data_IF_165363670443
#
_entry.id   IF_165363670443
#
_cell.length_a   1.000
_cell.length_b   1.000
_cell.length_c   1.000
_cell.angle_alpha   90.00
_cell.angle_beta   90.00
_cell.angle_gamma   90.00
#
_symmetry.space_group_name_H-M   'P 1'
#
loop_
_entity.id
_entity.type
_entity.pdbx_description
1 polymer ?
#
# COMPACT_ATOMS: atom_id res chain seq x y z
N UNK A 1 -26.34 -6.92 -4.00
CA UNK A 1 -26.44 -6.66 -2.77
C UNK A 1 -24.69 -7.13 -2.37
N UNK A 2 -23.71 -6.38 -2.09
CA UNK A 2 -22.16 -6.19 -1.86
C UNK A 2 -21.95 -6.29 -0.29
N UNK A 3 -22.45 -7.49 0.29
CA UNK A 3 -22.27 -7.15 2.19
C UNK A 3 -20.60 -7.19 1.94
N UNK A 4 -19.94 -6.39 1.36
CA UNK A 4 -18.30 -5.86 2.04
C UNK A 4 -17.86 -5.00 2.55
N UNK A 5 -16.56 -5.02 3.10
CA UNK A 5 -16.02 -3.82 3.76
C UNK A 5 -14.86 -3.71 3.12
N UNK A 6 -15.14 -2.42 2.90
CA UNK A 6 -14.21 -1.43 1.50
C UNK A 6 -12.98 -0.80 2.54
N UNK A 7 -12.11 -0.31 2.70
CA UNK A 7 -11.06 0.35 2.59
C UNK A 7 -10.86 1.47 1.28
N UNK A 8 -11.35 2.79 1.11
CA UNK A 8 -10.66 3.56 -0.13
C UNK A 8 -9.33 4.58 0.93
N UNK A 9 -8.37 5.01 -0.10
CA UNK A 9 -7.60 5.93 0.31
C UNK A 9 -7.56 6.58 -1.34
N UNK A 10 -8.47 8.14 -1.18
CA UNK A 10 -7.43 8.83 -2.54
C UNK A 10 -6.50 10.00 -2.23
N UNK A 11 -5.62 9.99 -2.94
CA UNK A 11 -4.43 10.80 -3.15
C UNK A 11 -4.64 11.52 -4.00
N UNK A 12 -5.43 13.16 -3.21
CA UNK A 12 -5.38 14.42 -4.50
C UNK A 12 -3.73 15.16 -4.24
N UNK A 13 -3.48 16.17 -4.71
CA UNK A 13 -2.23 17.16 -4.77
C UNK A 13 -2.49 17.61 -3.46
N UNK A 14 -4.06 18.09 -3.27
CA UNK A 14 -4.31 19.09 -2.50
C UNK A 14 -3.94 18.35 -0.81
N UNK A 15 -4.69 16.97 -0.90
CA UNK A 15 -5.10 16.50 0.73
C UNK A 15 -4.98 15.12 0.13
N UNK A 16 -5.47 14.39 1.17
CA UNK A 16 -5.65 12.78 0.94
C UNK A 16 -7.22 12.23 1.83
N UNK A 17 -8.02 11.89 0.96
CA UNK A 17 -9.22 11.15 1.91
C UNK A 17 -9.30 9.86 2.32
N UNK A 18 -9.49 9.14 3.20
CA UNK A 18 -9.78 7.49 3.53
C UNK A 18 -10.94 7.86 3.35
N UNK A 19 -11.51 6.35 3.15
CA UNK A 19 -13.04 6.33 3.53
C UNK A 19 -13.21 4.69 3.78
N UNK A 20 -13.65 4.56 5.13
CA UNK A 20 -14.32 3.35 5.63
C UNK A 20 -15.52 2.99 5.33
N UNK A 21 -16.13 1.60 4.61
CA UNK A 21 -17.25 1.52 4.25
C UNK A 21 -17.49 0.19 4.90
N UNK A 22 -18.95 -0.18 5.49
CA UNK A 22 -19.42 -1.37 5.99
C UNK A 22 -20.55 -1.28 5.44
N UNK A 23 -21.28 -2.84 5.81
CA UNK A 23 -22.68 -2.78 5.63
C UNK A 23 -23.76 -2.18 6.92
N UNK A 24 -22.84 -2.06 8.12
CA UNK A 24 -23.02 -1.29 9.12
C UNK A 24 -23.03 0.57 8.92
N UNK A 25 -22.20 0.82 8.19
CA UNK A 25 -22.09 2.20 7.64
C UNK A 25 -20.79 2.96 7.13
N UNK A 26 -20.90 3.67 6.83
CA UNK A 26 -19.57 4.52 6.28
C UNK A 26 -19.00 5.77 7.18
N UNK A 27 -17.32 5.69 6.72
CA UNK A 27 -17.22 6.91 7.62
C UNK A 27 -15.83 7.54 6.68
N UNK A 28 -15.69 8.52 6.57
CA UNK A 28 -14.98 9.12 5.76
C UNK A 28 -14.47 10.56 6.29
N UNK A 29 -12.67 10.58 5.76
CA UNK A 29 -11.93 11.27 6.85
C UNK A 29 -10.80 12.46 5.69
N UNK A 30 -10.72 13.58 5.58
CA UNK A 30 -10.36 14.16 4.60
C UNK A 30 -9.15 14.75 5.57
N UNK A 31 -8.07 14.45 5.10
CA UNK A 31 -6.59 15.18 5.53
C UNK A 31 -6.16 16.64 4.56
N UNK A 32 -6.95 17.72 5.18
CA UNK A 32 -5.86 19.03 4.10
C UNK A 32 -4.42 19.11 4.25
N UNK A 33 -3.54 19.71 3.73
CA UNK A 33 -2.20 19.58 3.58
C UNK A 33 -1.81 18.42 3.40
N UNK A 34 -2.39 17.16 3.45
CA UNK A 34 -1.60 15.60 3.42
C UNK A 34 -1.60 15.55 1.65
N UNK A 35 -1.78 16.45 0.79
CA UNK A 35 -1.60 16.05 -0.45
C UNK A 35 0.00 15.75 -1.58
N UNK A 36 -0.52 15.00 -2.46
CA UNK A 36 1.23 14.49 -2.92
C UNK A 36 1.46 15.67 -4.45
N UNK A 37 0.84 16.95 -4.17
CA UNK A 37 1.39 18.33 -5.19
C UNK A 37 1.19 19.07 -4.05
N UNK A 38 0.04 20.14 -4.19
CA UNK A 38 0.67 21.48 -3.41
C UNK A 38 0.16 21.45 -2.05
N UNK A 39 -0.23 20.22 -1.59
CA UNK A 39 -0.38 19.91 -0.27
C UNK A 39 1.57 19.71 0.03
N UNK A 40 2.28 19.16 -0.18
CA UNK A 40 3.11 18.64 0.21
C UNK A 40 4.45 20.18 1.10
N UNK A 41 4.72 21.45 0.47
CA UNK A 41 4.92 22.08 1.66
C UNK A 41 4.55 22.07 3.23
N UNK A 42 3.52 22.56 3.42
CA UNK A 42 2.89 22.52 5.06
C UNK A 42 2.78 20.86 5.28
N UNK A 43 2.96 19.97 4.31
CA UNK A 43 3.76 18.67 5.25
C UNK A 43 4.51 18.07 5.28
N UNK A 44 5.62 18.90 4.57
CA UNK A 44 7.25 18.82 4.87
C UNK A 44 7.73 19.73 5.96
N UNK A 45 7.23 20.64 6.06
CA UNK A 45 7.27 21.51 6.94
C UNK A 45 7.14 20.38 8.81
N UNK A 46 6.10 19.68 8.61
CA UNK A 46 5.53 19.03 9.68
C UNK A 46 6.24 17.78 10.53
N UNK A 47 6.33 17.24 8.98
CA UNK A 47 6.64 15.91 9.07
C UNK A 47 8.49 15.90 8.62
N UNK A 48 9.21 16.78 7.85
CA UNK A 48 10.82 17.02 7.75
C UNK A 48 10.77 15.69 6.47
N UNK A 49 12.19 16.23 6.00
CA UNK A 49 12.38 15.55 4.92
C UNK A 49 13.23 14.13 5.31
N UNK A 50 13.47 13.74 6.29
CA UNK A 50 14.02 12.28 6.81
C UNK A 50 12.89 11.32 6.82
N UNK A 51 11.54 11.27 7.40
CA UNK A 51 10.54 10.94 7.09
C UNK A 51 10.34 10.37 5.99
N UNK A 52 10.14 10.84 4.78
CA UNK A 52 10.41 11.00 3.39
C UNK A 52 11.50 9.66 2.93
N UNK A 53 12.65 10.30 3.62
CA UNK A 53 13.92 9.55 2.97
C UNK A 53 13.85 8.60 3.55
N UNK A 54 13.62 7.88 4.36
CA UNK A 54 13.46 6.51 5.54
C UNK A 54 13.39 5.69 4.33
N UNK A 55 12.37 5.76 3.69
CA UNK A 55 11.88 5.28 1.90
C UNK A 55 12.38 4.69 0.81
N UNK A 56 13.14 5.30 0.70
CA UNK A 56 14.60 5.62 -0.19
C UNK A 56 15.28 4.39 -0.55
N UNK A 57 15.59 3.78 -1.94
CA UNK A 57 16.43 3.00 -1.80
C UNK A 57 17.90 3.18 -2.24
N UNK A 58 17.63 4.71 -1.89
CA UNK A 58 19.29 5.42 -2.55
C UNK A 58 19.46 6.29 -1.32
N UNK A 59 21.34 7.19 -1.38
CA UNK A 59 20.92 8.79 -0.66
C UNK A 59 20.70 9.43 -1.25
N UNK A 60 19.55 10.34 -0.46
CA UNK A 60 19.64 11.26 -1.43
C UNK A 60 19.73 12.73 -0.26
N UNK A 61 20.22 14.06 -0.55
CA UNK A 61 20.55 14.75 0.60
C UNK A 61 19.07 15.20 0.61
N UNK A 62 18.91 15.63 2.12
CA UNK A 62 17.98 16.26 2.39
C UNK A 62 17.55 17.63 2.05
N UNK A 63 18.02 18.47 1.12
CA UNK A 63 17.98 19.68 0.64
C UNK A 63 17.40 19.49 -0.65
N UNK A 64 18.08 18.40 -1.27
CA UNK A 64 17.67 17.43 -3.04
C UNK A 64 16.13 17.03 -2.84
N UNK A 65 15.84 16.54 -1.72
CA UNK A 65 14.21 15.95 -1.29
C UNK A 65 13.64 17.49 -1.28
N UNK A 66 13.70 18.62 -0.12
CA UNK A 66 13.33 19.51 -0.02
C UNK A 66 12.79 20.32 -1.31
N UNK A 67 14.40 20.55 -2.08
CA UNK A 67 14.18 21.65 -3.35
C UNK A 67 12.59 20.23 -4.57
N UNK A 68 13.31 19.00 -4.56
CA UNK A 68 12.20 18.16 -5.55
C UNK A 68 10.53 18.12 -5.57
N UNK A 69 10.35 18.11 -4.05
CA UNK A 69 9.00 18.48 -3.68
C UNK A 69 8.66 19.52 -3.21
N UNK A 70 9.21 20.62 -3.37
CA UNK A 70 9.15 22.21 -3.30
C UNK A 70 8.44 22.43 -5.34
N UNK A 71 9.74 22.04 -6.08
CA UNK A 71 9.31 21.47 -7.54
C UNK A 71 7.93 21.11 -7.65
N UNK A 72 7.79 20.31 -7.32
CA UNK A 72 6.20 18.92 -7.70
C UNK A 72 5.12 20.07 -6.95
N UNK A 73 5.57 20.89 -5.90
CA UNK A 73 4.45 21.49 -5.49
C UNK A 73 3.83 22.58 -6.13
N UNK A 74 5.01 23.36 -7.01
CA UNK A 74 4.59 24.37 -7.99
C UNK A 74 4.00 23.82 -9.60
N UNK A 75 4.24 22.38 -9.65
CA UNK A 75 3.96 22.25 -10.98
C UNK A 75 3.37 20.56 -10.64
N UNK A 76 2.19 20.83 -9.83
CA UNK A 76 1.28 18.94 -9.27
C UNK A 76 1.06 17.98 -10.61
N UNK A 77 1.38 18.18 -11.77
CA UNK A 77 0.55 18.23 -13.00
C UNK A 77 1.58 17.28 -13.18
N UNK A 78 3.17 17.17 -13.30
CA UNK A 78 4.14 16.77 -13.88
C UNK A 78 3.96 15.47 -12.95
N UNK A 79 4.67 14.19 -13.99
CA UNK A 79 4.88 12.70 -13.85
C UNK A 79 6.25 12.63 -13.69
N UNK A 80 6.55 11.36 -12.43
CA UNK A 80 8.08 11.03 -12.52
C UNK A 80 9.11 11.12 -13.81
N UNK A 81 10.03 11.77 -14.36
CA UNK A 81 10.90 11.18 -15.33
C UNK A 81 12.18 10.37 -15.56
N UNK A 82 12.15 10.60 -14.20
CA UNK A 82 13.64 9.58 -13.28
C UNK A 82 13.19 8.71 -12.31
N UNK A 83 13.76 7.28 -12.07
CA UNK A 83 13.73 6.44 -11.51
C UNK A 83 13.35 7.04 -10.01
N UNK A 84 14.73 7.89 -9.38
CA UNK A 84 14.81 8.88 -8.23
C UNK A 84 13.54 9.70 -8.05
N UNK A 85 13.08 10.20 -8.90
CA UNK A 85 12.07 11.12 -8.82
C UNK A 85 10.82 10.26 -8.28
N UNK A 86 10.59 8.83 -9.00
CA UNK A 86 9.33 7.89 -8.95
C UNK A 86 9.17 7.51 -7.43
N UNK A 87 10.34 6.65 -7.28
CA UNK A 87 10.86 6.70 -6.09
C UNK A 87 10.76 7.35 -4.68
N UNK A 88 11.03 8.77 -4.81
CA UNK A 88 10.46 10.09 -3.83
C UNK A 88 9.03 9.91 -4.14
N UNK A 89 8.42 10.47 -5.03
CA UNK A 89 7.21 10.63 -5.29
C UNK A 89 6.20 9.40 -4.46
N UNK A 90 6.86 8.18 -4.49
CA UNK A 90 6.28 7.04 -4.20
C UNK A 90 6.51 7.34 -2.32
N UNK A 91 7.98 7.31 -1.96
CA UNK A 91 8.23 7.72 -0.50
C UNK A 91 7.29 8.56 0.30
N UNK A 92 7.05 9.50 -0.45
CA UNK A 92 6.04 10.72 -0.06
C UNK A 92 4.36 9.88 0.32
N UNK A 93 4.62 9.32 -0.56
CA UNK A 93 2.83 8.41 -0.49
C UNK A 93 2.84 7.68 0.63
N UNK A 94 3.98 6.74 1.06
CA UNK A 94 3.58 6.01 2.03
C UNK A 94 3.99 6.29 3.23
N UNK A 95 4.71 8.11 3.71
CA UNK A 95 4.60 8.86 4.47
C UNK A 95 3.10 9.38 5.24
N UNK A 96 2.24 10.01 3.88
CA UNK A 96 0.61 10.62 3.64
C UNK A 96 -0.21 9.41 4.45
N UNK A 97 0.41 8.17 3.66
CA UNK A 97 -0.85 7.56 3.70
C UNK A 97 -0.73 6.95 5.20
N UNK A 98 0.27 6.61 5.63
CA UNK A 98 0.35 6.52 7.16
C UNK A 98 0.18 6.96 8.45
N UNK A 99 0.26 8.19 7.72
CA UNK A 99 -0.18 9.31 9.06
C UNK A 99 -1.53 9.45 8.73
N UNK A 100 -2.27 9.66 7.29
CA UNK A 100 -3.72 10.34 7.38
C UNK A 100 -4.30 8.63 8.19
N UNK A 101 -3.94 7.64 7.46
CA UNK A 101 -4.61 6.28 8.20
C UNK A 101 -4.36 6.17 9.63
N UNK A 102 -3.15 6.52 10.22
CA UNK A 102 -2.81 6.40 11.90
C UNK A 102 -3.80 7.23 12.86
N UNK A 103 -3.96 8.59 11.96
CA UNK A 103 -5.30 9.61 12.61
C UNK A 103 -6.42 9.08 12.54
N UNK A 104 -6.71 8.40 11.33
CA UNK A 104 -8.06 7.79 11.01
C UNK A 104 -8.49 6.89 12.13
N UNK A 105 -7.47 6.05 12.05
CA UNK A 105 -8.01 4.68 12.81
C UNK A 105 -8.08 5.14 14.06
N UNK A 106 -7.45 5.85 15.14
CA UNK A 106 -7.61 6.47 15.97
C UNK A 106 -8.97 7.29 16.50
N UNK A 107 -9.21 7.87 15.20
CA UNK A 107 -10.75 8.61 15.51
C UNK A 107 -11.69 7.71 15.81
N UNK A 108 -11.64 6.15 14.38
CA UNK A 108 -12.52 5.92 14.00
C UNK A 108 -12.90 4.54 15.46
N UNK A 109 -11.49 4.71 15.92
CA UNK A 109 -11.54 3.44 17.19
C UNK A 109 -12.32 4.03 18.54
N UNK A 110 -12.40 5.26 18.60
CA UNK A 110 -12.57 6.56 19.47
C UNK A 110 -14.50 6.45 18.94
N UNK A 111 -14.70 7.13 18.14
CA UNK A 111 -16.08 6.96 17.74
C UNK A 111 -16.70 5.88 17.19
N UNK A 112 -16.36 4.42 17.11
CA UNK A 112 -17.01 3.36 16.44
C UNK A 112 -17.32 2.25 17.91
N UNK A 113 -17.37 2.73 19.00
CA UNK A 113 -18.15 2.15 20.07
C UNK A 113 -19.11 0.88 19.51
N UNK A 114 -19.75 1.35 18.90
CA UNK A 114 -20.85 0.53 18.52
C UNK A 114 -20.78 -0.57 17.07
N UNK A 115 -19.32 -0.47 16.68
CA UNK A 115 -19.07 -1.67 15.82
C UNK A 115 -19.38 -1.35 14.26
N UNK A 116 -19.53 -0.06 13.70
CA UNK A 116 -19.27 -0.15 12.70
C UNK A 116 -18.53 0.14 11.54
N UNK A 117 -17.07 0.27 12.22
CA UNK A 117 -15.86 0.36 11.63
C UNK A 117 -14.90 -0.90 11.56
N UNK A 118 -14.68 -1.95 10.33
CA UNK A 118 -14.58 -2.80 10.29
C UNK A 118 -12.80 -2.62 11.10
N UNK A 119 -12.19 -4.00 11.54
CA UNK A 119 -10.95 -3.88 12.07
C UNK A 119 -10.47 -4.72 10.92
N UNK A 120 -11.07 -5.24 9.92
CA UNK A 120 -10.41 -6.07 8.54
C UNK A 120 -11.10 -5.42 7.56
N UNK A 121 -10.37 -5.28 6.21
CA UNK A 121 -11.48 -5.13 4.59
C UNK A 121 -11.24 -6.60 4.46
N UNK A 122 -12.36 -6.51 3.30
CA UNK A 122 -12.16 -7.37 2.62
C UNK A 122 -11.81 -6.96 0.69
N UNK A 123 -12.12 -5.55 0.73
CA UNK A 123 -11.18 -4.72 -0.28
C UNK A 123 -10.76 -4.12 0.03
N UNK A 124 -9.34 -3.82 -0.40
CA UNK A 124 -9.05 -2.32 -0.20
C UNK A 124 -8.50 -1.31 -1.71
N UNK A 125 -8.82 0.02 -1.75
CA UNK A 125 -8.73 0.53 -2.94
C UNK A 125 -7.93 1.82 -2.69
N UNK A 126 -6.73 2.19 -3.94
CA UNK A 126 -5.94 2.84 -3.71
C UNK A 126 -6.53 4.38 -5.06
N UNK A 127 -6.41 4.91 -4.70
CA UNK A 127 -7.02 5.85 -6.00
C UNK A 127 -5.91 7.52 -6.15
N UNK A 128 -6.22 7.90 -6.77
CA UNK A 128 -5.24 9.54 -7.05
C UNK A 128 -3.92 8.98 -7.99
N UNK A 129 -3.89 10.02 -8.85
CA UNK A 129 -3.06 9.58 -10.01
C UNK A 129 -1.07 9.20 -9.92
N UNK A 130 -1.61 9.74 -8.80
CA UNK A 130 0.22 8.79 -8.35
C UNK A 130 -0.06 7.36 -8.12
N UNK A 131 -0.99 7.00 -7.73
CA UNK A 131 -0.89 5.35 -7.87
C UNK A 131 -1.38 4.84 -9.40
N UNK A 132 -2.25 5.35 -9.57
CA UNK A 132 -3.16 5.08 -11.36
C UNK A 132 -1.91 5.02 -12.23
N UNK A 133 -1.07 6.17 -12.28
CA UNK A 133 0.07 6.51 -13.39
C UNK A 133 1.46 5.82 -12.76
N UNK A 134 1.84 4.91 -11.85
CA UNK A 134 2.51 4.15 -11.23
C UNK A 134 3.19 3.41 -12.52
N UNK A 135 4.29 2.94 -13.08
CA UNK A 135 4.86 2.19 -14.40
C UNK A 135 4.87 0.97 -13.95
N UNK A 136 5.08 0.73 -12.66
CA UNK A 136 4.93 -0.51 -11.82
C UNK A 136 3.98 -0.93 -11.51
N UNK A 137 2.75 -1.87 -11.23
CA UNK A 137 1.75 -2.21 -10.21
C UNK A 137 2.11 -2.64 -9.47
N UNK A 138 3.07 -2.94 -8.77
CA UNK A 138 3.65 -3.79 -7.72
C UNK A 138 3.90 -2.55 -6.64
N UNK A 139 4.97 -1.86 -7.34
CA UNK A 139 5.44 -0.29 -6.42
C UNK A 139 3.84 0.33 -6.26
N UNK A 140 2.79 0.41 -6.85
CA UNK A 140 1.40 1.15 -6.33
C UNK A 140 1.19 0.70 -5.12
N UNK A 141 0.83 -0.92 -5.17
CA UNK A 141 0.83 -1.95 -4.28
C UNK A 141 1.68 -2.21 -3.48
N UNK A 142 2.81 -1.68 -3.57
CA UNK A 142 3.79 -1.79 -1.99
C UNK A 142 3.93 -0.38 -1.23
N UNK A 143 3.40 0.51 -2.25
CA UNK A 143 2.74 2.51 -1.41
C UNK A 143 2.04 2.04 -0.32
N UNK A 144 0.38 1.36 -1.17
CA UNK A 144 -0.23 1.23 -0.56
C UNK A 144 -0.09 0.11 1.24
N UNK A 145 0.49 -0.69 1.00
CA UNK A 145 0.97 -1.72 2.12
C UNK A 145 1.61 -1.03 3.19
N UNK A 146 2.73 -0.36 2.62
CA UNK A 146 3.42 0.58 3.47
C UNK A 146 3.02 1.89 4.19
N UNK A 147 1.97 2.34 3.30
CA UNK A 147 1.18 3.23 4.16
C UNK A 147 0.13 2.64 4.63
N UNK A 148 -0.99 1.98 4.49
CA UNK A 148 -2.37 1.49 5.28
C UNK A 148 -1.94 0.09 6.44
N UNK A 149 -0.82 -0.70 6.35
CA UNK A 149 -0.20 -1.47 7.15
C UNK A 149 -1.92 -2.39 7.71
N UNK A 150 -2.52 -2.75 6.43
CA UNK A 150 -3.92 -3.63 7.47
C UNK A 150 -3.30 -4.48 7.15
N UNK A 151 -4.26 -5.30 7.83
CA UNK A 151 -3.93 -7.11 8.13
C UNK A 151 -5.08 -7.45 7.76
N UNK A 152 -4.74 -8.85 7.81
CA UNK A 152 -4.96 -10.21 7.11
C UNK A 152 -5.59 -10.65 5.68
N UNK A 153 -6.50 -11.37 5.18
CA UNK A 153 -6.51 -11.51 3.51
C UNK A 153 -7.61 -10.67 2.97
N UNK A 154 -7.26 -10.06 2.23
CA UNK A 154 -8.10 -8.67 1.11
C UNK A 154 -7.73 -8.55 0.29
N UNK A 155 -8.63 -8.24 -0.94
CA UNK A 155 -8.43 -8.17 -2.34
C UNK A 155 -7.96 -6.56 -2.06
N UNK A 156 -6.75 -5.99 -3.11
CA UNK A 156 -6.16 -4.88 -3.41
C UNK A 156 -6.40 -4.76 -4.73
N UNK A 157 -7.12 -3.15 -4.93
CA UNK A 157 -7.55 -2.97 -6.15
C UNK A 157 -6.95 -0.95 -6.20
N UNK A 158 -6.93 -0.81 -8.04
CA UNK A 158 -6.54 0.61 -8.03
C UNK A 158 -7.63 1.18 -8.67
N UNK A 159 -8.07 2.66 -8.40
CA UNK A 159 -9.17 3.63 -9.28
C UNK A 159 -7.85 3.93 -10.31
N UNK A 160 -7.81 2.97 -11.52
CA UNK A 160 -7.14 3.32 -12.38
C UNK A 160 -7.55 4.34 -13.23
N UNK A 161 -8.47 5.00 -13.75
CA UNK A 161 -9.00 5.55 -14.06
C UNK A 161 -9.62 6.65 -13.59
N UNK A 162 -9.78 6.93 -12.33
CA UNK A 162 -10.20 7.88 -11.51
C UNK A 162 -11.62 8.44 -11.48
N UNK A 163 -12.00 6.65 -11.62
CA UNK A 163 -13.88 7.33 -11.81
C UNK A 163 -14.61 7.05 -10.33
N UNK A 164 -14.27 6.75 -9.50
CA UNK A 164 -15.18 6.60 -8.36
C UNK A 164 -15.46 7.76 -7.54
N UNK A 165 -14.94 8.92 -7.53
CA UNK A 165 -15.53 9.93 -7.11
C UNK A 165 -16.67 10.24 -7.90
N UNK A 166 -16.56 10.21 -9.40
CA UNK A 166 -17.72 10.33 -10.39
C UNK A 166 -18.91 9.18 -10.10
N UNK A 167 -18.49 7.87 -10.10
CA UNK A 167 -19.59 6.75 -9.65
C UNK A 167 -20.38 7.36 -8.33
N UNK A 168 -19.42 7.60 -7.00
CA UNK A 168 -20.25 8.56 -5.98
C UNK A 168 -21.39 9.19 -5.73
N UNK A 169 -21.12 10.16 -7.36
CA UNK A 169 -22.33 11.16 -7.36
C UNK A 169 -23.26 9.84 -7.99
N UNK A 170 -23.12 9.36 -9.40
CA UNK A 170 -24.00 8.47 -9.75
C UNK A 170 -24.54 7.63 -9.25
N UNK A 171 -24.72 7.10 -7.81
CA UNK A 171 -24.91 6.24 -7.00
C UNK A 171 -25.88 6.58 -5.92
N UNK A 172 -26.14 8.35 -6.12
CA UNK A 172 -27.11 8.78 -5.44
C UNK A 172 -28.43 8.79 -6.15
N UNK A 173 -28.05 8.77 -7.66
CA UNK A 173 -29.53 8.30 -8.63
C UNK A 173 -29.39 6.97 -8.79
N UNK A 174 -28.45 6.47 -8.62
CA UNK A 174 -28.59 4.49 -9.64
C UNK A 174 -27.17 4.51 -8.95
N UNK A 175 -27.85 3.56 -7.62
CA UNK A 175 -26.88 2.74 -7.25
C UNK A 175 -26.07 2.02 -7.73
N UNK A 176 -26.81 0.88 -8.33
CA UNK A 176 -26.93 -0.43 -9.16
C UNK A 176 -26.19 -0.33 -10.26
N UNK A 177 -26.13 0.60 -11.03
CA UNK A 177 -25.41 1.01 -12.34
C UNK A 177 -24.02 1.86 -11.89
N UNK A 178 -24.05 2.62 -10.67
CA UNK A 178 -22.55 2.77 -9.92
C UNK A 178 -21.86 1.82 -9.69
N UNK A 179 -22.40 1.14 -9.18
CA UNK A 179 -21.46 -0.55 -8.29
C UNK A 179 -21.37 -1.20 -9.73
N UNK A 180 -22.17 -1.22 -10.90
CA UNK A 180 -21.52 -2.31 -12.14
C UNK A 180 -20.60 -1.57 -12.43
N UNK A 181 -20.37 -0.56 -12.77
CA UNK A 181 -19.48 0.37 -13.46
C UNK A 181 -18.27 0.23 -12.42
N UNK A 182 -18.54 0.06 -11.59
CA UNK A 182 -17.24 0.51 -10.22
C UNK A 182 -16.28 -0.83 -10.40
N UNK A 183 -17.14 -2.08 -10.60
CA UNK A 183 -17.18 -3.68 -10.14
C UNK A 183 -16.26 -4.22 -11.29
N UNK A 184 -16.79 -3.42 -13.13
CA UNK A 184 -16.01 -3.89 -14.16
C UNK A 184 -15.40 -3.13 -14.88
N UNK A 185 -15.64 -1.97 -14.55
CA UNK A 185 -14.72 -0.79 -15.99
C UNK A 185 -14.37 0.31 -14.94
N UNK A 186 -14.27 0.19 -13.88
CA UNK A 186 -13.36 1.45 -12.59
C UNK A 186 -11.92 0.74 -12.30
N UNK A 187 -12.52 -0.52 -11.70
CA UNK A 187 -10.81 -1.11 -10.35
C UNK A 187 -10.07 -2.23 -11.19
N UNK A 188 -9.22 -1.39 -11.52
CA UNK A 188 -8.26 -2.66 -11.61
C UNK A 188 -7.93 -3.38 -10.72
N UNK A 189 -7.82 -4.50 -10.49
CA UNK A 189 -8.05 -5.50 -9.48
C UNK A 189 -6.49 -5.82 -9.69
N UNK A 190 -5.46 -5.74 -8.32
CA UNK A 190 -4.16 -5.89 -8.31
C UNK A 190 -3.95 -7.70 -7.48
N UNK A 191 -5.17 -7.61 -6.79
CA UNK A 191 -5.02 -9.47 -6.58
C UNK A 191 -5.09 -9.05 -5.13
N UNK A 192 -5.32 -10.88 -4.32
CA UNK A 192 -5.12 -10.59 -3.07
C UNK A 192 -3.77 -10.69 -2.25
N UNK A 193 -3.58 -9.90 -1.02
CA UNK A 193 -2.74 -9.65 -0.08
C UNK A 193 -2.98 -10.60 0.95
N UNK A 194 -1.61 -11.50 1.70
CA UNK A 194 -2.02 -12.12 2.62
C UNK A 194 -0.90 -11.46 3.79
N UNK A 195 -1.67 -10.70 4.49
CA UNK A 195 -0.77 -9.90 5.57
C UNK A 195 -0.90 -10.25 7.07
N UNK A 196 -0.45 -11.28 7.17
CA UNK A 196 -0.13 -11.46 9.20
C UNK A 196 0.01 -9.85 9.95
N UNK A 197 -0.50 -9.89 10.86
CA UNK A 197 -0.19 -9.22 12.23
C UNK A 197 1.17 -9.89 13.09
N UNK A 198 2.42 -9.35 13.59
CA UNK A 198 3.04 -9.81 14.33
C UNK A 198 4.30 -9.48 13.65
N UNK A 199 5.56 -9.67 14.29
CA UNK A 199 6.91 -9.25 13.94
C UNK A 199 8.15 -10.56 14.71
N UNK A 200 8.94 -11.09 13.54
CA UNK A 200 9.73 -12.18 14.18
C UNK A 200 11.18 -11.73 13.49
N UNK A 201 12.02 -12.27 13.93
CA UNK A 201 13.55 -11.75 13.69
C UNK A 201 13.22 -12.90 12.14
N UNK A 202 14.30 -12.20 11.15
CA UNK A 202 14.68 -12.71 9.95
C UNK A 202 14.91 -14.61 10.04
N UNK A 203 14.49 -15.41 8.87
CA UNK A 203 14.64 -16.64 9.08
C UNK A 203 13.66 -17.58 9.98
N UNK A 204 12.69 -16.81 10.89
CA UNK A 204 11.96 -17.68 11.20
C UNK A 204 10.68 -17.83 10.05
N UNK A 205 9.87 -18.81 10.32
CA UNK A 205 8.78 -19.44 9.71
C UNK A 205 7.60 -18.12 9.96
N UNK A 206 6.81 -17.18 9.43
CA UNK A 206 5.90 -16.66 9.23
C UNK A 206 4.58 -17.28 9.26
N UNK A 207 4.32 -18.13 7.79
CA UNK A 207 3.37 -18.70 7.40
C UNK A 207 3.71 -20.07 7.05
N UNK A 208 2.51 -21.18 6.43
CA UNK A 208 2.43 -22.34 5.73
C UNK A 208 1.31 -21.85 5.26
N UNK A 209 1.12 -22.42 3.95
CA UNK A 209 0.03 -22.28 2.78
C UNK A 209 -0.21 -23.83 2.10
N UNK A 210 -1.36 -23.96 1.94
CA UNK A 210 -1.22 -24.64 0.90
C UNK A 210 -2.40 -24.06 -0.11
N UNK A 211 -2.24 -24.48 -1.75
CA UNK A 211 -2.84 -23.40 -2.43
C UNK A 211 -3.46 -24.45 -3.30
N UNK A 212 -4.96 -24.59 -3.69
CA UNK A 212 -5.75 -25.69 -4.32
C UNK A 212 -6.23 -24.27 -5.45
N UNK A 213 -5.87 -24.91 -6.68
CA UNK A 213 -6.41 -23.99 -8.07
C UNK A 213 -7.61 -24.72 -8.34
N UNK A 214 -8.72 -23.59 -9.28
CA UNK A 214 -10.01 -24.29 -10.01
C UNK A 214 -9.48 -25.61 -10.93
N UNK A 215 -8.24 -25.88 -11.30
CA UNK A 215 -7.77 -26.96 -12.42
C UNK A 215 -7.79 -27.81 -10.83
N UNK A 216 -7.59 -28.07 -9.79
CA UNK A 216 -7.58 -28.98 -8.81
C UNK A 216 -6.13 -29.35 -8.52
N UNK A 217 -4.86 -28.43 -9.83
CA UNK A 217 -3.36 -28.21 -9.10
C UNK A 217 -3.70 -28.07 -7.56
N UNK A 218 -2.49 -28.37 -6.73
CA UNK A 218 -2.30 -28.28 -5.14
C UNK A 218 -1.01 -27.78 -5.56
N UNK A 219 -0.87 -26.65 -4.82
CA UNK A 219 0.32 -26.58 -4.07
C UNK A 219 0.75 -26.54 -2.18
N UNK A 220 1.17 -27.44 -2.05
CA UNK A 220 1.32 -28.04 -0.44
C UNK A 220 2.52 -27.23 0.18
N UNK A 221 2.57 -27.49 1.15
CA UNK A 221 4.00 -26.88 2.30
C UNK A 221 4.92 -26.12 2.17
N UNK A 222 4.66 -24.64 1.17
CA UNK A 222 5.21 -23.73 0.90
C UNK A 222 5.30 -22.81 2.51
N UNK A 223 6.55 -23.24 2.44
CA UNK A 223 6.65 -21.99 3.97
C UNK A 223 7.23 -20.74 3.36
N UNK A 224 6.25 -19.99 4.47
CA UNK A 224 6.93 -18.55 3.83
C UNK A 224 8.18 -17.70 5.36
N UNK A 225 8.97 -16.95 4.99
CA UNK A 225 10.06 -16.62 6.06
C UNK A 225 9.14 -14.84 6.38
N UNK A 226 9.51 -14.87 7.87
CA UNK A 226 9.25 -13.86 8.34
C UNK A 226 10.46 -12.58 7.25
N UNK A 227 9.94 -11.39 7.38
CA UNK A 227 10.82 -10.71 6.83
C UNK A 227 10.31 -10.46 4.89
N UNK A 228 9.47 -10.60 4.40
CA UNK A 228 9.58 -10.77 2.81
C UNK A 228 8.48 -10.58 2.87
N UNK A 229 8.98 -10.08 0.45
CA UNK A 229 7.58 -9.99 0.07
C UNK A 229 7.32 -11.29 -0.89
N UNK A 230 6.31 -11.80 -1.25
CA UNK A 230 6.47 -12.79 -2.19
C UNK A 230 5.43 -12.46 -3.46
N UNK A 231 5.21 -12.65 -4.87
CA UNK A 231 4.17 -13.11 -5.55
C UNK A 231 3.87 -14.38 -6.03
N UNK A 232 2.99 -14.35 -5.61
CA UNK A 232 2.42 -16.06 -5.88
C UNK A 232 1.60 -16.44 -7.19
N UNK A 233 1.72 -16.85 -8.71
CA UNK A 233 0.69 -16.40 -9.36
C UNK A 233 0.06 -16.77 -9.72
N UNK A 234 -1.29 -15.58 -9.98
CA UNK A 234 -3.32 -16.39 -9.93
C UNK A 234 -3.42 -15.47 -11.11
N UNK A 235 -4.08 -15.83 -12.10
CA UNK A 235 -4.40 -15.19 -13.09
C UNK A 235 -5.87 -14.11 -12.97
N UNK A 236 -6.25 -13.12 -13.57
CA UNK A 236 -7.18 -12.26 -13.39
C UNK A 236 -8.47 -12.83 -13.74
N UNK A 237 -8.68 -14.42 -13.94
CA UNK A 237 -9.51 -14.74 -14.57
C UNK A 237 -9.77 -16.49 -13.55
N UNK A 238 -8.44 -16.95 -12.73
CA UNK A 238 -8.30 -17.94 -11.99
C UNK A 238 -8.60 -17.46 -10.46
N UNK A 239 -9.30 -18.59 -10.50
CA UNK A 239 -9.47 -18.82 -8.32
C UNK A 239 -8.63 -20.04 -7.64
N UNK A 240 -8.27 -19.31 -6.67
CA UNK A 240 -8.00 -20.66 -5.91
C UNK A 240 -8.39 -20.72 -4.33
N UNK A 241 -8.13 -21.72 -3.63
CA UNK A 241 -8.37 -21.68 -2.45
C UNK A 241 -7.40 -21.78 -1.54
N UNK A 242 -7.37 -20.64 -0.67
CA UNK A 242 -5.70 -20.89 0.10
C UNK A 242 -6.16 -21.44 1.71
N UNK A 243 -5.59 -22.49 2.13
CA UNK A 243 -4.98 -22.53 3.54
C UNK A 243 -4.30 -22.04 4.20
N UNK A 244 -3.75 -20.89 5.17
CA UNK A 244 -3.16 -20.25 5.92
C UNK A 244 -3.16 -20.50 7.19
N UNK A 245 -1.97 -20.97 7.41
CA UNK A 245 -1.49 -21.10 9.30
C UNK A 245 -0.11 -20.64 9.48
N UNK A 246 -0.42 -19.37 10.11
CA UNK A 246 0.45 -18.95 10.86
C UNK A 246 1.26 -19.70 11.84
N UNK A 247 2.64 -19.12 12.04
CA UNK A 247 3.66 -19.78 13.04
C UNK A 247 3.36 -18.29 14.03
N UNK A 248 3.40 -18.33 15.30
CA UNK A 248 3.75 -17.60 16.35
C UNK A 248 5.00 -16.91 16.65
N UNK A 249 4.91 -15.55 16.42
CA UNK A 249 3.97 -14.80 16.61
C UNK A 249 2.98 -14.19 16.14
N UNK A 250 2.91 -14.64 14.61
CA UNK A 250 2.07 -14.47 14.03
C UNK A 250 0.25 -14.55 13.52
N UNK A 251 -0.23 -14.03 13.29
CA UNK A 251 -1.83 -14.03 13.03
C UNK A 251 -2.45 -13.42 12.22
N UNK A 252 -3.83 -13.46 11.62
CA UNK A 252 -4.05 -13.58 10.64
C UNK A 252 -5.46 -12.43 10.45
N UNK A 253 -5.66 -12.34 12.09
CA UNK A 253 -6.48 -11.49 12.91
C UNK A 253 -6.24 -10.86 13.37
N UNK A 254 -7.21 -9.39 13.49
CA UNK A 254 -6.73 -8.54 14.21
C UNK A 254 -6.27 -8.91 16.01
N UNK A 255 -5.81 -7.64 16.21
CA UNK A 255 -5.65 -7.89 18.16
C UNK A 255 -7.22 -8.06 18.69
N UNK A 256 -6.57 -9.40 19.35
CA UNK A 256 -7.46 -10.01 20.26
C UNK A 256 -8.46 -10.67 19.53
N UNK A 257 -8.09 -11.22 18.25
CA UNK A 257 -8.68 -12.25 17.54
C UNK A 257 -8.15 -13.49 17.99
N UNK A 258 -9.16 -14.34 17.99
CA UNK A 258 -9.27 -15.75 18.02
C UNK A 258 -8.85 -16.87 16.89
N UNK A 259 -7.72 -17.63 16.61
CA UNK A 259 -7.65 -18.23 15.03
C UNK A 259 -6.13 -19.04 15.30
N UNK A 260 -5.96 -20.16 14.54
CA UNK A 260 -5.15 -21.02 14.66
C UNK A 260 -4.52 -20.85 12.51
N UNK A 261 -5.68 -20.45 11.92
CA UNK A 261 -5.61 -20.20 10.30
C UNK A 261 -6.54 -19.86 10.17
N UNK A 262 -6.89 -19.68 8.65
CA UNK A 262 -7.67 -19.20 7.70
C UNK A 262 -7.76 -19.69 6.55
N UNK A 263 -9.17 -19.92 5.88
CA UNK A 263 -9.21 -20.53 4.79
C UNK A 263 -10.40 -19.82 3.99
N UNK A 264 -9.36 -19.17 2.78
CA UNK A 264 -10.32 -18.07 1.95
C UNK A 264 -10.20 -18.61 0.69
N UNK A 265 -11.03 -18.46 -0.14
CA UNK A 265 -11.33 -18.71 -1.91
C UNK A 265 -10.78 -17.02 -2.11
N UNK A 266 -10.05 -16.78 -3.16
CA UNK A 266 -9.45 -15.82 -4.13
C UNK A 266 -9.30 -15.60 -4.98
N UNK A 267 -9.29 -14.88 -6.04
CA UNK A 267 -9.13 -14.37 -7.30
C UNK A 267 -7.99 -13.94 -7.46
N UNK A 268 -7.44 -14.22 -8.86
CA UNK A 268 -6.00 -13.46 -9.11
C UNK A 268 -6.47 -12.25 -9.48
N UNK A 269 -5.80 -11.57 -10.06
CA UNK A 269 -5.43 -10.33 -10.24
C UNK A 269 -4.14 -10.19 -10.84
N UNK A 270 -3.20 -8.50 -11.35
CA UNK A 270 -2.26 -8.10 -12.06
C UNK A 270 -1.42 -8.80 -11.40
N UNK A 271 -0.82 -9.03 -10.12
CA UNK A 271 0.11 -9.35 -9.47
C UNK A 271 -0.14 -11.00 -8.70
N UNK A 272 -1.52 -11.17 -9.14
CA UNK A 272 -1.98 -12.42 -8.32
C UNK A 272 -2.11 -12.49 -6.61
N UNK A 273 -0.97 -13.50 -5.87
CA UNK A 273 -1.36 -13.47 -4.49
C UNK A 273 0.19 -12.67 -4.39
N UNK A 274 0.27 -11.65 -3.46
CA UNK A 274 1.06 -11.09 -2.38
C UNK A 274 1.13 -11.55 -1.60
N UNK A 275 2.17 -11.93 -0.44
CA UNK A 275 2.15 -12.50 0.51
C UNK A 275 3.25 -11.14 1.13
N UNK A 276 2.82 -10.61 2.25
CA UNK A 276 3.51 -9.28 2.98
C UNK A 276 3.69 -9.84 4.55
N UNK A 277 4.97 -11.00 4.78
CA UNK A 277 5.28 -11.27 6.25
C UNK A 277 6.55 -10.03 7.12
N UNK A 278 6.12 -8.89 6.44
CA UNK A 278 7.49 -8.19 6.84
C UNK A 278 7.15 -7.71 8.02
N UNK A 279 5.75 -7.63 8.57
CA UNK A 279 5.33 -7.54 10.02
C UNK A 279 4.53 -6.34 10.11
N UNK A 280 3.50 -5.89 11.34
CA UNK A 280 2.86 -5.18 11.34
C UNK A 280 2.69 -4.68 12.89
N UNK A 281 3.13 -3.76 12.67
CA UNK A 281 3.80 -2.28 12.41
C UNK A 281 5.41 -2.71 11.64
N UNK A 282 5.12 -2.53 10.49
CA UNK A 282 6.69 -2.21 9.85
C UNK A 282 7.54 -1.81 10.54
N UNK A 283 8.54 -2.45 11.04
CA UNK A 283 9.73 -2.28 11.56
C UNK A 283 11.01 -1.97 10.47
N UNK A 284 11.40 -0.48 10.04
CA UNK A 284 12.38 -0.32 9.38
C UNK A 284 13.86 -0.44 10.31
N UNK A 285 15.10 -0.59 9.12
CA UNK A 285 16.42 -0.88 10.34
C UNK A 285 16.34 0.47 10.85
N UNK A 286 17.07 0.98 11.35
CA UNK A 286 17.92 1.87 12.07
C UNK A 286 19.16 2.69 11.47
N UNK A 287 20.05 2.02 11.02
CA UNK A 287 20.85 2.65 10.01
C UNK A 287 20.75 2.61 8.75
N UNK A 288 21.32 3.78 8.12
CA UNK A 288 20.47 4.14 7.22
C UNK A 288 20.69 3.34 5.70
N UNK A 289 21.93 2.66 5.59
CA UNK A 289 22.69 1.43 4.76
C UNK A 289 21.90 0.61 4.88
N UNK A 290 21.54 0.24 5.95
CA UNK A 290 20.81 -1.58 6.77
C UNK A 290 19.52 -1.25 6.18
N UNK A 291 18.65 -0.18 5.97
CA UNK A 291 17.80 0.74 5.86
C UNK A 291 17.42 0.57 4.25
N UNK A 292 18.23 0.78 3.34
CA UNK A 292 18.53 1.11 1.81
C UNK A 292 18.39 0.11 1.73
N UNK A 293 19.25 -1.06 1.64
CA UNK A 293 19.68 -2.26 1.57
C UNK A 293 18.33 -3.16 1.26
N UNK A 294 17.45 -3.14 2.72
CA UNK A 294 16.77 -3.63 2.90
C UNK A 294 15.16 -3.41 2.14
N UNK A 295 15.00 -2.07 1.53
CA UNK A 295 14.02 -1.64 1.09
C UNK A 295 14.29 -2.25 -0.97
N UNK A 296 15.79 -2.32 -1.20
CA UNK A 296 16.22 -2.73 -2.46
C UNK A 296 15.59 -4.16 -2.46
N UNK A 297 16.01 -5.21 -1.51
CA UNK A 297 16.00 -6.30 -1.56
C UNK A 297 14.49 -6.56 -1.63
N UNK A 298 13.16 -6.05 -0.95
CA UNK A 298 11.76 -5.90 -0.78
C UNK A 298 11.39 -5.79 -2.51
N UNK A 299 12.20 -4.49 -3.20
CA UNK A 299 11.78 -4.29 -4.58
C UNK A 299 12.09 -5.49 -5.49
N UNK A 300 13.50 -5.97 -5.14
CA UNK A 300 13.95 -7.35 -5.93
C UNK A 300 12.59 -8.39 -5.28
N UNK A 301 12.51 -8.57 -4.89
CA UNK A 301 11.48 -9.56 -4.30
C UNK A 301 10.18 -9.56 -5.26
N UNK A 302 9.66 -8.39 -5.31
CA UNK A 302 8.27 -7.87 -6.09
C UNK A 302 9.19 -7.60 -7.87
N UNK A 303 10.17 -8.28 -8.13
CA UNK A 303 10.96 -7.92 -9.47
C UNK A 303 10.78 -6.72 -9.99
N UNK A 304 11.03 -5.95 -9.24
CA UNK A 304 11.36 -4.43 -9.51
C UNK A 304 12.93 -4.44 -9.73
N UNK A 305 13.47 -3.79 -10.65
CA UNK A 305 14.85 -3.35 -10.94
C UNK A 305 14.67 -2.62 -10.46
N UNK A 306 15.90 -2.10 -9.09
CA UNK A 306 16.84 -1.17 -8.75
C UNK A 306 17.90 -1.02 -9.39
N UNK A 307 18.60 -0.08 -10.05
CA UNK A 307 19.86 0.03 -10.47
C UNK A 307 20.28 1.09 -9.17
N UNK A 308 21.10 1.32 -8.61
CA UNK A 308 21.39 2.35 -7.72
C UNK A 308 22.13 3.36 -8.48
N UNK A 309 21.42 4.68 -8.37
CA UNK A 309 22.08 5.90 -9.10
C UNK A 309 23.11 6.11 -8.71
N UNK A 310 23.75 6.73 -9.65
CA UNK A 310 25.04 7.25 -9.81
C UNK A 310 25.09 8.22 -8.82
N UNK A 311 26.51 8.03 -7.89
CA UNK A 311 26.56 9.33 -6.99
C UNK A 311 26.60 10.50 -7.91
N UNK A 312 26.20 11.67 -7.29
CA UNK A 312 26.25 12.56 -7.84
C UNK A 312 27.71 12.98 -8.04
N UNK A 313 28.60 13.60 -9.13
CA UNK A 313 30.03 13.41 -9.15
C UNK A 313 29.64 15.25 -8.04
N UNK A 314 31.54 14.74 -7.29
CA UNK A 314 31.03 15.95 -6.42
C UNK A 314 31.49 17.08 -7.26
N UNK A 315 30.84 18.42 -6.69
CA UNK A 315 30.09 19.62 -7.59
C UNK A 315 31.52 19.72 -7.67
N UNK A 316 32.88 20.45 -8.85
CA UNK A 316 34.08 21.10 -8.95
C UNK A 316 33.91 22.08 -8.06
N UNK A 317 34.28 22.06 -6.71
CA UNK A 317 35.18 23.44 -6.47
C UNK A 317 35.48 24.23 -7.27
N UNK A 318 35.23 24.62 -7.79
CA UNK A 318 36.16 26.46 -8.36
C UNK A 318 36.62 27.07 -7.03
N UNK A 319 37.80 26.49 -6.65
CA UNK A 319 38.69 27.50 -5.78
C UNK A 319 38.80 28.86 -6.50
N UNK A 320 38.03 29.65 -6.94
CA UNK A 320 38.39 31.10 -7.11
C UNK A 320 39.58 31.27 -5.87
N UNK A 321 40.69 31.10 -6.57
CA UNK A 321 41.79 31.82 -5.58
C UNK A 321 42.02 33.58 -6.41
#
# INVERSE_FOLDING_TARGET
>A
NYNIRVLGADMGSAGTTLVASSPHGQQAMTHIEMGVGCGLPPFLRQTGAQAVRRWLPFDLPPTEVWNALHNKAIYPHTVPQTKQALHLELATVREILGRAWAEAARLWSETGGDGRIPRQWDLVVGSGQVLANAPNLALAALALLDGLQQVGVYSLALDAKGLLGMLGSVATVSPLAAAQVAGYDSLLELGVVVAPLGVARPGKTALKLKITFDDEREISNVTIPAGVLQLIPLKADEKATLEIRPRRPFSLHPPGGAGSGLIAEVNGGALGILIDTRGRPLLLPEGEEARRQQIREWLEQLGIPFDVPAAPLPSEQHDES
#
